data_IF_892562713429
#
_entry.id   IF_892562713429
#
_cell.length_a   1.000
_cell.length_b   1.000
_cell.length_c   1.000
_cell.angle_alpha   90.00
_cell.angle_beta   90.00
_cell.angle_gamma   90.00
#
_symmetry.space_group_name_H-M   'P 1'
#
loop_
_entity.id
_entity.type
_entity.pdbx_description
1 polymer ?
#
# COMPACT_ATOMS: atom_id res chain seq x y z
N UNK A 1 2.31 -28.49 10.91
CA UNK A 1 0.74 -28.16 10.32
C UNK A 1 0.38 -27.93 12.01
N UNK A 2 -0.21 -26.58 11.80
CA UNK A 2 -0.58 -26.08 13.39
C UNK A 2 -0.47 -24.93 13.58
N UNK A 3 -2.14 -24.47 13.48
CA UNK A 3 -2.37 -23.19 13.25
C UNK A 3 -1.72 -21.87 14.08
N UNK A 4 -0.90 -21.04 13.92
CA UNK A 4 -0.57 -19.79 15.12
C UNK A 4 -1.89 -18.74 15.09
N UNK A 5 -2.80 -19.31 15.63
CA UNK A 5 -3.75 -17.91 15.84
C UNK A 5 -2.83 -17.09 16.35
N UNK A 6 -2.58 -15.72 15.89
CA UNK A 6 -1.89 -14.84 16.14
C UNK A 6 -3.34 -13.75 16.66
N UNK A 7 -3.52 -14.38 17.98
CA UNK A 7 -4.47 -13.31 18.22
C UNK A 7 -4.62 -11.29 17.62
N UNK A 8 -5.48 -11.19 17.27
CA UNK A 8 -5.71 -9.69 16.77
C UNK A 8 -5.72 -8.86 17.65
N UNK A 9 -3.89 -7.98 18.13
CA UNK A 9 -4.58 -6.66 18.40
C UNK A 9 -4.25 -6.65 19.66
N UNK A 10 -4.44 -5.60 20.57
CA UNK A 10 -3.70 -5.54 21.66
C UNK A 10 -4.77 -5.23 22.86
N UNK A 11 -4.41 -5.60 24.05
CA UNK A 11 -5.76 -6.29 25.09
C UNK A 11 -5.21 -5.21 26.26
N UNK A 12 -6.11 -4.46 26.12
CA UNK A 12 -6.65 -3.19 27.50
C UNK A 12 -7.08 -4.51 28.82
N UNK A 13 -5.55 -4.28 29.48
CA UNK A 13 -5.81 -4.90 31.25
C UNK A 13 -6.47 -4.37 31.89
N UNK A 14 -6.92 -3.28 32.22
CA UNK A 14 -7.57 -2.87 33.21
C UNK A 14 -7.06 -3.48 34.50
N UNK A 15 -6.29 -3.02 35.50
CA UNK A 15 -6.02 -3.88 36.85
C UNK A 15 -6.60 -2.62 37.61
N UNK A 16 -7.43 -2.87 38.70
CA UNK A 16 -8.15 -2.58 39.66
C UNK A 16 -7.08 -2.55 41.15
N UNK A 17 -6.55 -1.10 41.18
CA UNK A 17 -5.54 -0.96 42.53
C UNK A 17 -6.32 -1.61 43.81
N UNK A 18 -7.71 -1.93 43.61
CA UNK A 18 -8.06 -2.36 45.17
C UNK A 18 -7.82 -3.51 45.55
N UNK A 19 -6.97 -4.41 45.36
CA UNK A 19 -6.44 -5.30 45.42
C UNK A 19 -5.00 -5.95 45.90
N UNK A 20 -4.28 -5.12 45.72
CA UNK A 20 -2.60 -4.82 45.38
C UNK A 20 -2.30 -3.98 46.92
N UNK A 21 -1.35 -4.98 47.78
CA UNK A 21 -1.30 -4.20 49.02
C UNK A 21 0.22 -2.98 48.94
N UNK A 22 0.05 -1.96 48.96
CA UNK A 22 0.68 -0.51 49.42
C UNK A 22 2.08 -0.98 49.17
N UNK A 23 2.91 -1.79 48.87
CA UNK A 23 3.86 -2.03 48.73
C UNK A 23 4.37 -2.69 47.57
N UNK A 24 3.88 -2.81 46.47
CA UNK A 24 4.21 -3.64 45.42
C UNK A 24 4.07 -2.50 44.20
N UNK A 25 5.42 -1.80 43.45
CA UNK A 25 5.44 -1.19 42.45
C UNK A 25 4.84 -2.13 41.25
N UNK A 26 3.50 -1.61 40.61
CA UNK A 26 2.61 -2.11 39.76
C UNK A 26 3.79 -1.59 38.12
N UNK A 27 4.55 -2.78 37.85
CA UNK A 27 5.32 -2.31 36.26
C UNK A 27 4.41 -3.01 35.46
N UNK A 28 4.30 -2.19 33.94
CA UNK A 28 3.54 -2.69 33.05
C UNK A 28 4.31 -4.36 32.29
N UNK A 29 4.45 -5.34 32.78
CA UNK A 29 5.37 -6.33 31.82
C UNK A 29 4.94 -7.46 31.17
N UNK A 30 5.50 -7.75 29.77
CA UNK A 30 5.21 -9.25 29.15
C UNK A 30 6.33 -10.06 29.32
N UNK A 31 5.43 -11.08 29.00
CA UNK A 31 6.63 -12.37 29.35
C UNK A 31 6.85 -12.61 27.81
N UNK A 32 8.29 -12.68 27.76
CA UNK A 32 8.94 -13.00 26.70
C UNK A 32 9.93 -14.60 26.63
N UNK A 33 9.08 -15.16 25.45
CA UNK A 33 9.72 -16.68 25.25
C UNK A 33 11.43 -16.86 24.98
N UNK A 34 12.27 -17.49 25.80
CA UNK A 34 13.58 -18.05 24.94
C UNK A 34 13.47 -19.32 24.49
N UNK A 35 13.37 -19.47 22.72
CA UNK A 35 13.32 -20.49 22.29
C UNK A 35 14.77 -20.94 22.09
N UNK A 36 14.90 -22.47 22.33
CA UNK A 36 14.29 -23.52 22.31
C UNK A 36 13.82 -24.06 23.46
N UNK A 37 14.31 -23.32 24.82
CA UNK A 37 14.70 -24.17 25.59
C UNK A 37 12.47 -23.81 26.67
N UNK A 38 11.89 -23.40 26.47
CA UNK A 38 10.55 -23.24 26.96
C UNK A 38 10.60 -21.93 28.04
N UNK A 39 11.81 -21.35 28.37
CA UNK A 39 11.88 -20.71 29.50
C UNK A 39 11.97 -19.27 28.91
N UNK A 40 11.54 -18.54 29.84
CA UNK A 40 10.94 -17.08 29.39
C UNK A 40 11.60 -15.99 30.66
N UNK A 41 11.19 -15.04 30.56
CA UNK A 41 11.75 -14.22 31.52
C UNK A 41 10.04 -12.87 31.29
N UNK A 42 10.08 -12.10 32.49
CA UNK A 42 9.15 -11.05 32.69
C UNK A 42 9.84 -9.80 32.09
N UNK A 43 9.86 -9.11 31.22
CA UNK A 43 10.29 -7.22 30.72
C UNK A 43 9.17 -6.42 31.24
N UNK A 44 9.51 -5.23 31.39
CA UNK A 44 9.20 -4.50 31.56
C UNK A 44 8.88 -3.72 30.24
N UNK A 45 7.97 -3.01 30.12
CA UNK A 45 7.16 -2.12 28.98
C UNK A 45 7.69 -0.84 29.02
N UNK A 46 6.99 -0.10 29.74
CA UNK A 46 6.77 1.39 30.42
C UNK A 46 6.30 1.40 31.92
N UNK A 47 6.55 2.31 32.36
CA UNK A 47 6.60 3.06 33.83
C UNK A 47 4.92 3.48 33.68
N UNK A 48 3.86 2.77 34.38
CA UNK A 48 2.36 3.04 34.35
C UNK A 48 2.19 4.79 34.85
N UNK A 49 1.36 5.30 33.22
CA UNK A 49 0.66 6.61 33.73
C UNK A 49 -0.24 6.31 34.78
N UNK A 50 -0.17 6.51 35.98
CA UNK A 50 -1.20 6.14 36.78
C UNK A 50 -1.98 7.12 36.94
N UNK A 51 -3.26 6.90 36.55
CA UNK A 51 -4.55 8.28 36.57
C UNK A 51 -5.03 8.31 37.88
N UNK A 52 -5.74 9.31 38.23
CA UNK A 52 -6.40 9.80 39.63
C UNK A 52 -7.59 8.66 40.26
N UNK A 53 -7.99 7.87 39.04
CA UNK A 53 -9.08 7.41 39.52
C UNK A 53 -8.51 5.73 39.89
N UNK A 54 -7.61 5.70 40.04
CA UNK A 54 -7.38 4.05 40.59
C UNK A 54 -6.93 2.72 40.01
N UNK A 55 -6.96 2.90 38.50
CA UNK A 55 -6.67 2.04 37.38
C UNK A 55 -5.14 2.50 36.81
N UNK A 56 -4.29 0.90 36.64
CA UNK A 56 -3.53 0.80 35.51
C UNK A 56 -3.56 0.65 34.74
N UNK A 57 -3.26 1.06 33.17
CA UNK A 57 -3.70 1.08 31.79
C UNK A 57 -2.25 0.93 31.40
N UNK A 58 -2.00 -0.61 30.66
CA UNK A 58 -1.21 -0.37 29.91
C UNK A 58 -1.21 -0.06 28.64
N UNK A 59 -0.88 0.36 27.83
CA UNK A 59 -0.87 0.93 26.37
C UNK A 59 0.11 0.09 25.58
N UNK A 60 -0.24 -0.49 23.98
CA UNK A 60 0.63 -0.76 23.44
C UNK A 60 0.36 -0.47 22.10
N UNK A 61 1.88 0.03 21.42
CA UNK A 61 1.26 0.89 20.01
C UNK A 61 1.52 0.10 18.37
N UNK A 62 0.49 0.11 18.01
CA UNK A 62 0.64 -0.20 16.53
C UNK A 62 0.51 1.38 15.36
N UNK A 63 1.88 0.82 14.88
CA UNK A 63 1.53 2.15 13.77
C UNK A 63 0.93 1.30 12.51
N UNK A 64 0.87 2.68 11.57
CA UNK A 64 0.24 2.15 10.04
C UNK A 64 1.85 1.82 9.55
N UNK A 65 1.90 0.64 9.00
CA UNK A 65 3.23 0.66 7.77
C UNK A 65 3.28 1.08 6.53
N UNK A 66 2.38 2.41 6.14
CA UNK A 66 2.35 2.80 5.36
C UNK A 66 3.37 4.64 5.48
N UNK A 67 2.79 4.64 7.11
CA UNK A 67 3.37 6.68 7.52
C UNK A 67 4.90 6.03 7.64
N UNK A 68 5.32 4.85 8.23
CA UNK A 68 6.83 4.24 8.04
C UNK A 68 7.55 4.01 6.75
N UNK A 69 7.09 4.66 5.81
CA UNK A 69 7.75 4.53 4.90
C UNK A 69 7.97 6.14 3.98
N UNK A 70 7.43 7.27 5.41
CA UNK A 70 7.50 8.82 4.73
C UNK A 70 8.61 9.15 6.14
N UNK A 71 8.17 8.57 7.26
CA UNK A 71 8.73 8.91 8.48
C UNK A 71 9.84 8.02 8.83
N UNK A 72 11.46 8.52 8.00
CA UNK A 72 12.56 8.07 8.74
C UNK A 72 13.04 8.78 9.88
N UNK A 73 11.94 9.38 10.92
CA UNK A 73 12.27 10.17 11.71
C UNK A 73 10.71 9.91 12.78
N UNK A 74 10.94 9.80 13.91
CA UNK A 74 10.10 9.41 15.23
C UNK A 74 8.90 10.80 15.29
N UNK A 75 9.38 12.15 15.10
CA UNK A 75 8.96 13.14 15.68
C UNK A 75 7.29 13.22 15.12
N UNK A 76 6.95 12.73 13.98
CA UNK A 76 5.53 13.03 13.50
C UNK A 76 4.53 11.73 13.83
N UNK A 77 5.44 10.41 14.20
CA UNK A 77 5.03 9.15 14.76
C UNK A 77 4.60 9.66 16.17
N UNK A 78 5.26 10.18 16.82
CA UNK A 78 4.69 10.61 18.54
C UNK A 78 3.80 11.18 18.22
N UNK A 79 3.02 12.34 17.86
CA UNK A 79 1.86 12.99 17.38
C UNK A 79 0.70 12.04 16.54
N UNK A 80 0.69 11.22 16.16
CA UNK A 80 -0.22 10.14 15.48
C UNK A 80 -0.50 9.07 16.19
N UNK A 81 0.28 8.56 17.40
CA UNK A 81 0.32 7.86 18.21
C UNK A 81 -1.01 7.61 19.20
N UNK A 82 -1.98 8.69 18.98
CA UNK A 82 -2.80 9.03 19.75
C UNK A 82 -4.36 8.56 19.98
N UNK A 83 -4.34 7.68 18.34
CA UNK A 83 -5.37 7.39 17.76
C UNK A 83 -6.17 5.96 17.60
N UNK A 84 -6.26 4.90 18.18
CA UNK A 84 -6.58 3.66 18.57
C UNK A 84 -7.63 3.38 16.52
N UNK A 85 -8.47 4.27 16.72
CA UNK A 85 -9.45 4.17 15.75
C UNK A 85 -8.82 4.45 14.16
N UNK A 86 -7.16 4.96 14.05
CA UNK A 86 -7.11 5.14 12.63
C UNK A 86 -6.44 3.53 12.43
N UNK A 87 -5.81 2.96 13.62
CA UNK A 87 -5.26 1.85 13.43
C UNK A 87 -6.06 0.89 12.87
N UNK A 88 -7.23 1.17 13.21
CA UNK A 88 -8.28 -0.03 13.17
C UNK A 88 -8.62 0.09 11.49
N UNK A 89 -8.68 1.66 11.21
CA UNK A 89 -9.49 1.62 10.04
C UNK A 89 -8.49 1.29 8.84
N UNK A 90 -7.32 1.64 9.33
CA UNK A 90 -6.17 1.10 8.66
C UNK A 90 -5.97 -0.92 8.13
N UNK A 91 -6.27 -1.14 9.10
CA UNK A 91 -5.50 -2.31 8.98
C UNK A 91 -7.02 -3.20 8.17
N UNK A 92 -8.26 -2.72 8.60
CA UNK A 92 -9.42 -2.95 7.77
C UNK A 92 -9.56 -2.46 6.25
N UNK A 93 -8.92 -1.50 5.62
CA UNK A 93 -8.67 -0.97 4.69
C UNK A 93 -7.31 -1.82 4.14
N UNK A 94 -7.01 -2.01 4.76
CA UNK A 94 -5.11 -2.86 4.34
C UNK A 94 -5.55 -4.21 3.84
N UNK A 95 -6.58 -4.99 4.82
CA UNK A 95 -6.59 -6.49 4.19
C UNK A 95 -7.97 -6.37 3.09
N UNK A 96 -8.66 -5.09 3.16
CA UNK A 96 -9.61 -4.89 1.77
C UNK A 96 -8.88 -4.37 0.30
N UNK A 97 -7.62 -3.99 0.76
CA UNK A 97 -7.05 -3.60 -0.19
C UNK A 97 -6.14 -5.00 -0.93
N UNK A 98 -5.92 -5.57 0.07
CA UNK A 98 -4.93 -6.96 -0.67
C UNK A 98 -6.07 -8.04 -1.20
N UNK A 99 -7.10 -8.08 -0.49
CA UNK A 99 -8.43 -8.93 -1.40
C UNK A 99 -8.53 -8.16 -2.67
N UNK A 100 -8.42 -6.98 -2.50
CA UNK A 100 -8.82 -6.32 -4.18
C UNK A 100 -7.79 -6.57 -4.78
N UNK A 101 -6.40 -6.73 -4.84
CA UNK A 101 -4.90 -7.16 -5.40
C UNK A 101 -5.65 -8.43 -6.04
N UNK A 102 -5.33 -9.25 -4.98
CA UNK A 102 -5.94 -10.51 -5.16
C UNK A 102 -7.31 -10.88 -6.27
N UNK A 103 -8.23 -9.95 -6.06
CA UNK A 103 -9.37 -10.25 -6.91
C UNK A 103 -9.14 -9.81 -8.32
N UNK A 104 -8.43 -8.99 -8.40
CA UNK A 104 -7.82 -8.10 -9.93
C UNK A 104 -6.62 -9.72 -10.84
N UNK A 105 -5.34 -10.40 -9.72
CA UNK A 105 -4.94 -10.99 -10.26
C UNK A 105 -5.81 -12.49 -10.46
N UNK A 106 -6.55 -12.67 -10.02
CA UNK A 106 -7.60 -13.78 -10.08
C UNK A 106 -8.31 -13.50 -11.30
N UNK A 107 -8.46 -12.36 -11.68
CA UNK A 107 -9.92 -11.92 -12.58
C UNK A 107 -8.21 -12.52 -14.11
N UNK A 108 -7.38 -12.02 -13.86
CA UNK A 108 -5.92 -12.00 -14.87
C UNK A 108 -5.81 -13.74 -15.02
N UNK A 109 -6.21 -14.38 -14.51
CA UNK A 109 -5.87 -15.73 -14.14
C UNK A 109 -7.03 -16.44 -15.17
N UNK A 110 -8.00 -16.29 -14.39
CA UNK A 110 -9.85 -16.83 -15.05
C UNK A 110 -9.85 -16.37 -16.73
N UNK A 111 -9.52 -14.85 -17.00
CA UNK A 111 -9.99 -14.58 -18.55
C UNK A 111 -9.05 -14.43 -19.54
N UNK A 112 -8.38 -15.23 -20.06
CA UNK A 112 -7.34 -14.69 -20.97
C UNK A 112 -8.01 -13.71 -22.06
N UNK A 113 -8.77 -13.80 -21.76
CA UNK A 113 -9.35 -12.56 -23.20
C UNK A 113 -9.10 -10.91 -22.45
N UNK A 114 -9.31 -11.19 -21.21
CA UNK A 114 -9.33 -9.84 -20.14
C UNK A 114 -7.94 -9.73 -19.89
N UNK A 115 -6.97 -10.48 -20.09
CA UNK A 115 -5.57 -10.66 -19.64
C UNK A 115 -4.66 -10.01 -21.15
N UNK A 116 -5.12 -10.69 -21.92
CA UNK A 116 -4.85 -10.10 -23.43
C UNK A 116 -5.15 -8.76 -23.87
N UNK A 117 -5.75 -7.88 -22.99
CA UNK A 117 -5.95 -6.32 -23.13
C UNK A 117 -4.52 -5.46 -22.87
N UNK A 118 -3.92 -4.86 -23.50
CA UNK A 118 -2.72 -4.21 -23.24
C UNK A 118 -2.49 -3.41 -21.89
N UNK A 119 -3.81 -2.34 -21.66
CA UNK A 119 -4.47 -1.40 -20.78
C UNK A 119 -4.39 -2.18 -19.30
N UNK A 120 -4.99 -3.90 -19.39
CA UNK A 120 -4.77 -4.51 -18.54
C UNK A 120 -3.76 -4.99 -18.05
N UNK A 121 -2.77 -5.61 -19.31
CA UNK A 121 -1.21 -6.06 -18.84
C UNK A 121 -0.54 -5.00 -18.23
N UNK A 122 -0.61 -3.97 -18.28
CA UNK A 122 -0.07 -2.61 -17.82
C UNK A 122 -0.51 -2.72 -15.85
N UNK A 123 -2.00 -2.65 -15.75
CA UNK A 123 -2.98 -2.48 -14.46
C UNK A 123 -2.08 -3.78 -13.89
N UNK A 124 -1.89 -5.45 -14.50
CA UNK A 124 -1.37 -6.47 -13.56
C UNK A 124 -0.36 -6.31 -13.56
N UNK A 125 0.59 -5.45 -13.98
CA UNK A 125 1.72 -5.21 -13.36
C UNK A 125 2.02 -3.83 -12.48
N UNK A 126 1.37 -3.20 -12.79
CA UNK A 126 1.22 -1.96 -11.51
C UNK A 126 0.44 -2.95 -10.39
N UNK A 127 -0.58 -4.34 -10.08
CA UNK A 127 -1.07 -4.63 -9.31
C UNK A 127 0.09 -5.59 -8.42
N UNK A 128 0.73 -5.89 -9.53
CA UNK A 128 1.88 -6.74 -8.65
C UNK A 128 2.91 -6.25 -8.11
N UNK A 129 3.36 -5.19 -8.87
CA UNK A 129 4.82 -4.37 -7.95
C UNK A 129 3.63 -3.55 -6.51
N UNK A 130 2.74 -3.37 -6.38
CA UNK A 130 1.83 -2.56 -5.32
C UNK A 130 1.87 -4.09 -4.25
N UNK A 131 1.27 -5.34 -4.91
CA UNK A 131 1.11 -6.99 -4.07
C UNK A 131 2.34 -7.07 -3.26
N UNK A 132 3.87 -6.82 -4.38
CA UNK A 132 5.04 -6.87 -3.90
C UNK A 132 5.56 -5.85 -2.63
N UNK A 133 5.21 -4.77 -2.45
CA UNK A 133 4.89 -3.57 -1.69
C UNK A 133 4.87 -4.48 -0.64
N UNK A 134 3.01 -4.00 -0.75
CA UNK A 134 2.30 -4.56 0.73
C UNK A 134 2.52 -5.80 1.33
N UNK A 135 3.00 -7.13 0.67
CA UNK A 135 3.83 -8.24 1.26
C UNK A 135 5.19 -7.60 1.92
N UNK A 136 5.93 -7.06 1.38
CA UNK A 136 7.39 -7.10 2.00
C UNK A 136 7.09 -6.00 3.35
N UNK A 137 6.17 -5.01 3.29
CA UNK A 137 6.05 -4.92 3.95
C UNK A 137 5.44 -5.25 5.11
N UNK A 138 4.99 -6.20 5.32
CA UNK A 138 4.48 -7.07 6.88
C UNK A 138 5.29 -7.73 6.70
N UNK A 139 6.29 -8.43 6.02
CA UNK A 139 7.42 -9.12 6.45
C UNK A 139 8.63 -8.37 7.14
N UNK A 140 8.95 -7.37 6.69
CA UNK A 140 9.61 -6.07 7.10
C UNK A 140 9.16 -5.83 8.71
N UNK A 141 7.71 -5.78 9.35
CA UNK A 141 7.76 -5.81 10.82
C UNK A 141 8.02 -6.76 11.10
N UNK A 142 7.57 -8.29 10.78
CA UNK A 142 8.06 -9.64 10.86
C UNK A 142 9.19 -9.66 11.15
N UNK A 143 10.29 -8.96 11.24
CA UNK A 143 12.08 -9.20 11.72
C UNK A 143 12.09 -9.24 12.65
N UNK A 144 12.68 -9.88 14.10
CA UNK A 144 13.01 -9.42 15.27
C UNK A 144 13.76 -7.62 15.33
N UNK A 145 13.34 -6.84 15.81
CA UNK A 145 13.99 -5.83 16.52
C UNK A 145 15.81 -6.04 17.18
N UNK A 146 15.86 -7.35 17.14
CA UNK A 146 17.38 -7.93 17.72
C UNK A 146 18.02 -7.97 16.13
N UNK A 147 17.58 -8.67 15.54
CA UNK A 147 18.22 -8.68 14.36
C UNK A 147 18.34 -7.43 13.19
N UNK A 148 18.96 -6.28 13.62
CA UNK A 148 19.12 -4.84 13.32
C UNK A 148 19.75 -4.51 11.36
N UNK A 149 20.72 -5.83 11.47
CA UNK A 149 21.28 -6.42 10.14
C UNK A 149 22.08 -7.74 10.28
N UNK A 150 20.46 -8.25 10.19
CA UNK A 150 20.70 -9.56 9.49
C UNK A 150 20.40 -9.53 8.12
N UNK A 151 21.16 -10.36 7.37
CA UNK A 151 20.62 -10.42 5.91
C UNK A 151 19.24 -10.31 5.10
N UNK A 152 18.60 -11.11 6.27
CA UNK A 152 17.12 -10.76 6.06
C UNK A 152 15.93 -9.77 5.61
N UNK A 153 16.95 -8.99 6.99
CA UNK A 153 16.59 -7.46 6.97
C UNK A 153 17.12 -6.20 5.35
N UNK A 154 18.07 -6.58 5.28
CA UNK A 154 18.99 -6.09 4.50
C UNK A 154 18.41 -6.73 2.79
N UNK A 155 18.00 -7.65 2.56
CA UNK A 155 17.12 -8.38 1.63
C UNK A 155 15.36 -7.83 1.55
N UNK A 156 15.09 -8.00 2.51
CA UNK A 156 13.58 -6.86 2.65
C UNK A 156 13.42 -5.62 2.62
N UNK A 157 14.40 -5.21 2.73
CA UNK A 157 14.78 -3.64 2.99
C UNK A 157 14.96 -3.35 1.19
N UNK A 158 15.76 -3.84 0.64
CA UNK A 158 16.23 -4.11 -0.97
C UNK A 158 14.74 -3.96 -1.57
N UNK A 159 14.28 -5.41 -1.90
CA UNK A 159 13.35 -5.28 -2.57
C UNK A 159 11.96 -4.89 -1.91
N UNK A 160 11.59 -3.74 -0.82
CA UNK A 160 10.56 -2.53 -0.26
C UNK A 160 10.97 -1.93 -0.93
N UNK A 161 12.26 -1.47 -0.67
CA UNK A 161 12.39 -0.01 -1.99
C UNK A 161 12.39 0.06 -3.53
N UNK A 162 12.98 -1.16 -4.04
CA UNK A 162 12.65 -1.35 -5.31
C UNK A 162 11.24 -1.41 -6.02
N UNK A 163 10.17 -2.52 -4.83
CA UNK A 163 8.51 -2.18 -5.07
C UNK A 163 8.33 -1.28 -5.19
N UNK A 164 8.55 -0.28 -4.31
CA UNK A 164 8.18 1.52 -3.76
C UNK A 164 8.81 1.87 -5.28
N UNK A 165 9.63 2.15 -5.65
CA UNK A 165 10.09 3.02 -7.35
C UNK A 165 9.36 2.13 -8.52
N UNK A 166 9.19 0.71 -8.02
CA UNK A 166 8.72 0.00 -9.79
C UNK A 166 7.27 0.63 -9.43
N UNK A 167 6.00 0.77 -8.44
CA UNK A 167 5.11 1.50 -7.88
C UNK A 167 4.73 2.34 -8.43
N UNK A 168 5.49 3.57 -8.67
CA UNK A 168 5.80 4.61 -8.28
C UNK A 168 6.16 5.23 -10.00
N UNK A 169 6.95 4.18 -10.86
CA UNK A 169 6.99 3.95 -12.22
C UNK A 169 6.14 3.76 -12.89
N UNK A 170 5.17 2.81 -12.19
CA UNK A 170 4.10 2.29 -13.42
C UNK A 170 2.81 3.45 -12.91
N UNK A 171 2.78 4.02 -11.64
CA UNK A 171 1.70 4.95 -11.54
C UNK A 171 2.20 6.11 -12.79
N UNK A 172 3.59 6.60 -13.08
CA UNK A 172 3.64 7.61 -14.04
C UNK A 172 3.32 7.06 -15.75
N UNK A 173 3.24 5.46 -15.66
CA UNK A 173 3.08 5.33 -16.99
C UNK A 173 2.04 5.15 -17.31
N UNK A 174 0.80 4.90 -16.18
CA UNK A 174 -0.26 5.25 -16.20
C UNK A 174 -0.54 6.61 -16.29
N UNK A 175 -0.02 7.58 -15.82
CA UNK A 175 -0.11 8.82 -16.18
C UNK A 175 -0.15 9.04 -17.69
N UNK A 176 1.17 9.23 -17.85
CA UNK A 176 1.20 9.21 -19.44
C UNK A 176 0.21 8.61 -20.45
N UNK A 177 -0.74 7.41 -20.00
CA UNK A 177 -0.95 6.80 -20.84
C UNK A 177 -2.54 7.22 -20.96
N UNK A 178 -2.84 7.96 -19.98
CA UNK A 178 -3.90 8.29 -19.66
C UNK A 178 -4.12 9.87 -20.29
N UNK A 179 -2.80 10.69 -20.57
CA UNK A 179 -3.08 12.14 -20.79
C UNK A 179 -3.01 11.57 -22.36
N UNK A 180 -1.97 10.48 -23.01
CA UNK A 180 -2.49 10.20 -24.27
C UNK A 180 -4.02 10.03 -25.00
N UNK A 181 -4.46 9.61 -23.77
CA UNK A 181 -6.07 8.96 -24.11
C UNK A 181 -6.84 10.38 -24.18
N UNK A 182 -6.37 10.90 -23.68
CA UNK A 182 -7.38 12.31 -23.23
C UNK A 182 -7.13 13.03 -23.70
N UNK A 183 -5.70 13.61 -24.70
CA UNK A 183 -4.88 14.94 -25.00
C UNK A 183 -4.78 14.85 -26.16
N UNK A 184 -4.21 13.67 -26.48
CA UNK A 184 -3.51 13.62 -27.80
C UNK A 184 -4.70 13.01 -28.53
N UNK A 185 -5.22 13.49 -29.76
CA UNK A 185 -6.21 13.00 -30.44
C UNK A 185 -5.66 11.74 -32.02
N UNK A 186 -5.53 10.82 -31.35
CA UNK A 186 -5.23 10.17 -32.15
C UNK A 186 -4.06 9.90 -33.27
N UNK A 187 -2.83 9.58 -32.70
CA UNK A 187 -1.67 9.25 -32.65
C UNK A 187 -1.57 7.59 -32.57
N UNK A 188 -2.16 6.33 -33.78
CA UNK A 188 -2.47 4.92 -33.63
C UNK A 188 -1.67 4.44 -32.86
N UNK A 189 -2.19 3.38 -32.05
CA UNK A 189 -1.63 2.52 -30.72
C UNK A 189 0.07 2.31 -30.90
N UNK A 190 1.07 3.10 -29.83
CA UNK A 190 2.04 3.19 -30.04
C UNK A 190 2.71 1.78 -30.54
N UNK A 191 3.61 1.83 -31.26
CA UNK A 191 4.18 0.62 -31.50
C UNK A 191 5.09 0.38 -29.95
N UNK A 192 5.37 -1.09 -29.29
CA UNK A 192 6.07 -1.45 -28.23
C UNK A 192 5.00 -1.23 -26.80
N UNK A 193 3.94 -0.66 -26.88
CA UNK A 193 3.81 0.60 -25.65
C UNK A 193 4.03 -0.85 -24.57
N UNK A 194 3.55 -1.98 -24.10
CA UNK A 194 3.94 -3.01 -23.28
C UNK A 194 5.21 -2.73 -23.09
N UNK A 195 6.45 -3.38 -24.01
CA UNK A 195 7.50 -3.62 -23.56
C UNK A 195 7.74 -1.89 -23.13
N UNK A 196 7.97 -0.88 -23.92
CA UNK A 196 8.76 0.43 -23.52
C UNK A 196 8.28 0.14 -21.82
N UNK A 197 6.89 0.24 -21.28
CA UNK A 197 6.30 0.59 -20.34
C UNK A 197 7.36 -0.13 -18.91
N UNK A 198 7.27 -2.08 -19.27
CA UNK A 198 8.19 -2.86 -19.24
C UNK A 198 9.27 -2.73 -18.42
N UNK A 199 10.16 -1.94 -19.06
CA UNK A 199 11.51 -1.86 -19.08
C UNK A 199 11.46 -0.39 -18.31
N UNK A 200 10.47 0.08 -18.21
CA UNK A 200 10.63 1.78 -17.41
C UNK A 200 10.23 1.63 -16.27
N UNK A 201 9.26 0.59 -16.01
CA UNK A 201 8.36 0.06 -15.03
C UNK A 201 9.23 -0.84 -13.71
N UNK A 202 10.15 -2.08 -14.40
CA UNK A 202 11.01 -2.85 -14.08
C UNK A 202 12.68 -2.53 -13.80
N UNK A 203 13.06 -2.23 -14.88
CA UNK A 203 13.98 -1.76 -15.10
C UNK A 203 15.05 -0.53 -14.66
N UNK A 204 14.26 0.59 -14.62
CA UNK A 204 14.74 1.65 -13.89
C UNK A 204 14.76 1.75 -12.72
N UNK A 205 13.00 1.21 -12.06
CA UNK A 205 13.43 1.17 -10.35
C UNK A 205 14.50 0.35 -9.54
N UNK A 206 15.41 -0.38 -10.72
CA UNK A 206 16.26 -0.93 -10.13
C UNK A 206 17.64 -0.57 -9.93
N UNK A 207 17.92 0.87 -10.87
CA UNK A 207 19.33 1.81 -10.64
C UNK A 207 19.21 2.16 -9.37
N UNK A 208 18.36 2.66 -9.00
CA UNK A 208 19.03 3.80 -7.57
C UNK A 208 19.17 2.49 -6.68
N UNK A 209 18.46 1.70 -6.46
CA UNK A 209 18.53 0.54 -5.27
C UNK A 209 19.99 -0.06 -5.86
N UNK A 210 20.62 -0.77 -7.05
CA UNK A 210 21.67 -1.16 -7.00
C UNK A 210 22.91 -0.06 -6.91
N UNK A 211 22.81 1.10 -7.34
CA UNK A 211 23.43 1.92 -6.60
C UNK A 211 23.70 2.28 -5.14
N UNK A 212 22.59 2.13 -4.29
CA UNK A 212 22.98 2.19 -2.95
C UNK A 212 23.25 0.83 -2.13
N UNK A 213 23.29 -0.13 -3.04
CA UNK A 213 23.82 -1.23 -2.70
C UNK A 213 25.33 -1.35 -3.05
N UNK A 214 25.66 -0.89 -3.80
CA UNK A 214 27.10 -0.82 -4.11
C UNK A 214 27.86 0.10 -3.26
N UNK A 215 27.14 1.46 -2.97
CA UNK A 215 27.83 2.06 -1.99
C UNK A 215 27.99 1.94 -0.63
N UNK A 216 26.86 1.38 -0.31
CA UNK A 216 27.12 0.58 1.35
C UNK A 216 25.77 -0.25 1.41
N UNK A 217 26.19 -1.49 1.82
CA UNK A 217 25.04 -2.83 1.51
C UNK A 217 24.14 -2.03 3.36
N UNK A 218 25.31 -1.76 4.24
CA UNK A 218 24.78 -1.64 5.64
C UNK A 218 23.74 -0.82 5.90
N UNK A 219 23.55 0.37 4.07
CA UNK A 219 22.50 1.69 4.82
C UNK A 219 21.20 1.18 4.47
N UNK A 220 20.81 -0.68 4.62
CA UNK A 220 19.75 -1.06 4.59
C UNK A 220 19.64 -1.97 6.16
N UNK A 221 19.03 -1.21 7.01
CA UNK A 221 18.92 -1.64 8.29
C UNK A 221 17.51 -1.63 8.89
N UNK A 222 16.94 -2.01 9.84
CA UNK A 222 16.15 -1.66 10.60
C UNK A 222 15.94 -0.68 11.15
N UNK A 223 15.51 0.50 10.80
CA UNK A 223 15.05 1.79 10.89
C UNK A 223 14.61 2.00 12.42
N UNK A 224 14.95 3.47 12.94
CA UNK A 224 14.22 3.68 14.59
C UNK A 224 12.84 3.03 14.84
N UNK A 225 11.95 3.13 13.68
CA UNK A 225 10.51 2.99 13.44
C UNK A 225 10.30 1.61 13.39
N UNK A 226 11.20 0.44 13.82
CA UNK A 226 10.48 -0.68 13.41
C UNK A 226 10.85 -1.53 11.92
N UNK A 227 11.10 -1.08 10.67
CA UNK A 227 11.11 -1.26 9.42
C UNK A 227 12.89 -1.29 8.71
N UNK A 228 12.65 -2.70 8.24
CA UNK A 228 13.59 -2.74 7.51
C UNK A 228 13.99 -2.06 6.22
N UNK A 229 14.65 -0.92 6.11
CA UNK A 229 14.50 0.30 5.10
C UNK A 229 15.87 1.29 4.68
N UNK A 230 15.86 1.33 3.51
CA UNK A 230 17.12 2.42 3.47
C UNK A 230 16.91 3.65 4.18
N UNK A 231 18.41 3.57 5.39
CA UNK A 231 18.09 4.97 6.36
C UNK A 231 19.53 5.84 5.77
N UNK A 232 19.51 6.83 6.63
CA UNK A 232 20.56 8.15 6.36
C UNK A 232 20.39 8.45 4.44
N UNK A 233 21.53 8.82 3.92
CA UNK A 233 21.53 8.96 2.68
C UNK A 233 20.92 7.94 1.78
N UNK A 234 20.93 6.87 1.87
CA UNK A 234 19.93 5.88 1.24
C UNK A 234 18.45 6.22 1.08
N UNK A 235 18.35 7.24 2.03
CA UNK A 235 16.61 6.91 2.42
C UNK A 235 16.23 8.57 1.50
N UNK A 236 17.51 9.99 1.43
CA UNK A 236 17.38 10.95 0.88
C UNK A 236 17.68 10.55 -0.32
N UNK A 237 18.64 10.20 -1.03
CA UNK A 237 19.24 9.93 -2.26
C UNK A 237 18.60 8.81 -3.01
N UNK A 238 18.63 7.84 -2.48
CA UNK A 238 17.90 6.24 -3.24
C UNK A 238 16.03 6.42 -3.28
N UNK A 239 15.74 6.67 -2.48
CA UNK A 239 13.97 7.27 -2.20
C UNK A 239 13.60 8.34 -2.45
N UNK A 240 13.81 9.44 -1.85
CA UNK A 240 12.71 10.38 -1.36
C UNK A 240 12.99 10.97 -3.00
N UNK A 241 14.57 11.35 -3.21
CA UNK A 241 15.23 12.34 -4.50
C UNK A 241 14.20 11.55 -6.06
N UNK A 242 13.73 10.72 -6.14
CA UNK A 242 13.30 9.48 -6.96
C UNK A 242 11.90 9.94 -6.86
N UNK A 243 11.22 9.95 -5.61
CA UNK A 243 9.81 10.06 -5.80
C UNK A 243 9.31 11.21 -5.76
N UNK A 244 10.00 12.05 -5.63
CA UNK A 244 9.49 13.83 -5.74
C UNK A 244 9.57 13.95 -7.04
N UNK A 245 10.57 13.66 -7.80
CA UNK A 245 10.97 13.67 -8.70
C UNK A 245 9.38 13.31 -10.00
N UNK A 246 8.92 12.05 -9.54
CA UNK A 246 8.10 11.18 -10.34
C UNK A 246 6.90 11.70 -9.92
N UNK A 247 6.66 12.06 -8.47
CA UNK A 247 5.44 13.09 -8.48
C UNK A 247 5.02 13.77 -8.89
N UNK A 248 6.29 15.03 -9.02
CA UNK A 248 6.20 16.07 -9.69
C UNK A 248 5.45 15.75 -10.95
N UNK A 249 6.36 15.42 -11.98
CA UNK A 249 5.90 15.12 -13.00
C UNK A 249 4.76 14.18 -12.95
N UNK A 250 3.68 13.43 -12.39
CA UNK A 250 2.60 12.86 -12.46
C UNK A 250 1.69 13.43 -12.11
N UNK A 251 2.35 14.86 -10.95
CA UNK A 251 0.80 16.08 -10.54
C UNK A 251 1.05 16.76 -11.57
N UNK A 252 1.87 17.78 -12.39
CA UNK A 252 2.00 17.89 -13.58
C UNK A 252 0.82 17.13 -14.71
N UNK A 253 1.23 16.37 -15.33
CA UNK A 253 0.34 15.49 -16.26
C UNK A 253 -1.18 15.58 -15.55
N UNK A 254 -1.39 15.46 -14.26
CA UNK A 254 -2.95 15.62 -13.66
C UNK A 254 -3.61 16.42 -14.25
N UNK A 255 -2.90 17.80 -13.49
CA UNK A 255 -3.43 19.40 -14.00
C UNK A 255 -3.39 19.38 -15.46
N UNK A 256 -2.85 19.06 -16.28
CA UNK A 256 -2.89 19.20 -17.85
C UNK A 256 -3.96 18.29 -18.38
N UNK A 257 -4.33 17.53 -17.87
CA UNK A 257 -5.13 16.36 -18.13
C UNK A 257 -6.98 17.03 -17.52
N UNK A 258 -6.63 17.48 -16.60
CA UNK A 258 -7.81 18.21 -15.66
C UNK A 258 -8.39 19.48 -16.64
N UNK A 259 -7.19 20.44 -16.84
CA UNK A 259 -7.54 21.65 -17.23
C UNK A 259 -8.21 21.43 -18.66
N UNK A 260 -7.31 20.09 -19.29
CA UNK A 260 -8.31 20.27 -20.65
C UNK A 260 -9.72 19.07 -20.76
N UNK A 261 -9.72 17.94 -19.75
CA UNK A 261 -11.17 17.73 -19.63
C UNK A 261 -12.37 18.56 -19.21
N UNK A 262 -11.93 20.02 -18.75
CA UNK A 262 -13.07 20.79 -17.93
C UNK A 262 -12.60 21.82 -19.16
N UNK A 263 -11.97 22.35 -20.19
CA UNK A 263 -11.53 23.20 -20.88
C UNK A 263 -12.66 22.63 -22.31
N UNK A 264 -11.90 21.47 -22.74
CA UNK A 264 -12.66 20.87 -23.92
C UNK A 264 -14.33 20.60 -24.03
N UNK A 265 -15.01 21.19 -22.82
CA UNK A 265 -16.34 20.49 -22.70
C UNK A 265 -17.66 21.67 -23.39
N UNK A 266 -16.88 22.38 -24.58
CA UNK A 266 -18.08 23.04 -25.17
C UNK A 266 -18.15 22.58 -26.94
N UNK A 267 -17.78 21.35 -27.18
CA UNK A 267 -17.56 20.87 -28.55
C UNK A 267 -18.45 19.75 -28.81
N UNK A 268 -18.67 18.91 -27.72
CA UNK A 268 -18.84 17.41 -27.55
C UNK A 268 -19.86 16.97 -26.55
N UNK A 269 -20.86 17.70 -26.58
CA UNK A 269 -21.80 17.60 -25.41
C UNK A 269 -23.41 17.14 -26.15
N UNK A 270 -22.98 17.40 -27.13
CA UNK A 270 -24.54 16.71 -28.01
C UNK A 270 -24.84 15.06 -28.18
N UNK A 271 -24.22 14.26 -27.75
CA UNK A 271 -24.24 12.41 -27.92
C UNK A 271 -23.49 11.47 -27.22
N UNK A 272 -23.05 12.20 -25.65
CA UNK A 272 -22.48 11.25 -25.19
C UNK A 272 -23.23 10.70 -24.34
N UNK A 273 -23.78 9.78 -24.23
CA UNK A 273 -24.06 8.54 -22.86
C UNK A 273 -23.84 9.17 -21.95
N UNK A 274 -24.96 9.66 -20.83
CA UNK A 274 -24.19 9.30 -19.25
C UNK A 274 -23.33 8.80 -18.48
N UNK A 275 -23.17 7.27 -19.24
CA UNK A 275 -22.40 6.39 -18.44
C UNK A 275 -21.23 6.47 -19.01
N UNK A 276 -20.95 6.81 -20.74
CA UNK A 276 -19.27 7.26 -20.95
C UNK A 276 -18.57 8.20 -19.84
N UNK A 277 -19.47 9.60 -19.82
CA UNK A 277 -19.42 10.63 -18.86
C UNK A 277 -18.69 10.26 -17.18
N UNK A 278 -19.91 9.39 -16.88
CA UNK A 278 -19.41 8.87 -15.53
C UNK A 278 -18.30 7.56 -15.48
N UNK A 279 -17.82 6.79 -16.46
CA UNK A 279 -16.50 6.46 -16.87
C UNK A 279 -15.58 6.89 -16.68
N UNK A 280 -15.52 8.01 -17.30
CA UNK A 280 -14.38 9.05 -17.37
C UNK A 280 -13.99 9.87 -16.38
N UNK A 281 -15.26 10.45 -15.35
CA UNK A 281 -14.91 10.99 -14.24
C UNK A 281 -14.34 10.04 -13.27
N UNK A 282 -15.25 8.91 -13.37
CA UNK A 282 -14.17 7.84 -12.51
C UNK A 282 -12.50 7.57 -12.69
N UNK A 283 -12.39 7.45 -14.24
CA UNK A 283 -10.87 6.98 -14.14
C UNK A 283 -9.72 8.52 -13.80
N UNK A 284 -10.52 9.49 -14.16
CA UNK A 284 -9.92 10.69 -13.28
C UNK A 284 -9.46 10.66 -11.99
N UNK A 285 -10.99 10.42 -11.33
CA UNK A 285 -10.25 10.17 -9.68
C UNK A 285 -9.77 8.96 -9.34
N UNK A 286 -9.62 8.01 -10.00
CA UNK A 286 -8.60 7.06 -9.52
C UNK A 286 -7.22 7.08 -9.64
N UNK A 287 -7.15 8.03 -10.96
CA UNK A 287 -6.07 8.52 -10.79
C UNK A 287 -5.53 9.37 -10.31
N UNK A 288 -6.16 10.30 -9.99
CA UNK A 288 -6.05 11.56 -8.91
C UNK A 288 -5.55 10.97 -7.08
N UNK A 289 -6.25 9.58 -6.63
CA UNK A 289 -6.14 9.23 -5.91
C UNK A 289 -4.55 8.41 -6.11
N UNK A 290 -4.24 7.87 -7.01
CA UNK A 290 -2.58 7.38 -7.19
C UNK A 290 -1.69 8.16 -7.17
N UNK A 291 -2.10 9.58 -7.52
CA UNK A 291 -1.08 10.39 -7.63
C UNK A 291 -1.07 11.56 -6.17
N UNK A 292 -1.71 11.99 -5.85
CA UNK A 292 -2.14 13.24 -5.10
C UNK A 292 -1.94 12.31 -3.64
N UNK A 293 -2.30 10.96 -3.65
CA UNK A 293 -2.38 10.56 -2.16
C UNK A 293 -1.01 10.53 -1.46
N UNK A 294 0.50 10.64 -2.04
CA UNK A 294 1.58 10.52 -2.08
C UNK A 294 2.14 12.27 -1.44
N UNK A 295 1.43 12.98 -2.29
CA UNK A 295 1.41 14.63 -1.96
C UNK A 295 1.25 14.41 -0.82
N UNK A 296 -0.29 14.16 -0.29
CA UNK A 296 -0.29 14.30 1.10
C UNK A 296 0.69 13.75 2.31
N UNK A 297 1.24 12.63 1.67
CA UNK A 297 2.23 12.39 2.68
C UNK A 297 3.55 13.25 2.83
N UNK A 298 4.00 13.58 1.74
CA UNK A 298 5.20 14.70 1.24
C UNK A 298 4.77 15.88 2.33
N UNK A 299 3.82 16.48 2.00
CA UNK A 299 3.14 17.26 2.86
C UNK A 299 3.06 17.10 4.16
N UNK A 300 3.02 15.94 4.70
CA UNK A 300 2.87 15.80 5.98
C UNK A 300 4.21 15.72 6.45
N UNK A 301 4.85 15.23 5.77
CA UNK A 301 6.90 15.41 6.28
C UNK A 301 6.84 17.04 6.20
N UNK A 302 6.91 18.25 5.05
CA UNK A 302 7.09 19.42 5.14
C UNK A 302 6.54 20.30 5.83
N UNK A 303 5.46 19.90 6.11
CA UNK A 303 4.29 20.98 6.97
C UNK A 303 3.96 20.54 8.38
N UNK A 304 4.82 19.10 9.13
CA UNK A 304 4.72 18.81 10.14
C UNK A 304 3.39 18.40 10.79
N UNK A 305 2.27 18.34 9.98
CA UNK A 305 0.75 18.31 9.82
C UNK A 305 0.31 16.75 10.24
N UNK A 306 -0.28 16.14 11.19
CA UNK A 306 -0.84 15.19 11.21
C UNK A 306 -1.93 14.59 10.08
N UNK A 307 -2.95 15.69 10.14
CA UNK A 307 -3.98 15.89 9.30
C UNK A 307 -3.39 15.03 7.61
N UNK A 308 -2.60 15.66 7.46
CA UNK A 308 -2.38 15.15 6.09
C UNK A 308 -1.72 13.53 5.95
N UNK A 309 -0.98 13.01 6.85
CA UNK A 309 -1.02 12.03 7.34
C UNK A 309 -1.73 11.44 7.63
N UNK A 310 -2.50 11.30 8.13
CA UNK A 310 -4.08 10.66 8.55
C UNK A 310 -5.03 10.57 6.92
N UNK A 311 -4.54 11.57 6.19
CA UNK A 311 -5.43 11.54 4.54
C UNK A 311 -4.49 10.58 4.19
N UNK A 312 -3.26 10.92 4.18
CA UNK A 312 -2.53 9.88 3.28
C UNK A 312 -2.45 8.51 3.49
N UNK A 313 -2.23 7.93 4.97
CA UNK A 313 -2.78 6.82 5.34
C UNK A 313 -4.09 6.08 4.96
N UNK A 314 -5.34 6.97 5.01
CA UNK A 314 -6.28 6.29 4.55
C UNK A 314 -6.86 6.02 2.85
N UNK A 315 -6.09 7.18 2.31
CA UNK A 315 -6.10 6.98 0.97
C UNK A 315 -5.22 6.23 0.51
N UNK A 316 -3.77 5.45 0.77
CA UNK A 316 -2.89 5.02 0.68
C UNK A 316 -2.94 3.39 0.71
N UNK A 317 -4.41 3.02 2.25
CA UNK A 317 -4.40 1.92 2.47
C UNK A 317 -5.86 1.52 1.30
N UNK A 318 -6.93 2.23 1.28
CA UNK A 318 -7.80 1.80 0.55
C UNK A 318 -7.22 1.73 -1.47
N UNK A 319 -5.80 2.14 -1.49
CA UNK A 319 -5.38 2.15 -3.40
C UNK A 319 -5.76 0.81 -3.49
N UNK A 320 -5.08 -0.56 -3.35
CA UNK A 320 -5.99 -1.63 -4.14
C UNK A 320 -7.53 -2.35 -3.74
N UNK A 321 -7.94 -1.47 -2.55
CA UNK A 321 -9.14 -1.80 -3.12
C UNK A 321 -9.84 -1.08 -4.33
N UNK A 322 -9.78 0.06 -4.14
CA UNK A 322 -10.73 1.41 -5.42
C UNK A 322 -9.67 0.31 -6.46
N UNK A 323 -8.48 0.30 -6.92
CA UNK A 323 -8.23 -0.36 -7.67
C UNK A 323 -9.15 -1.43 -8.42
N UNK A 324 -9.81 -2.39 -7.33
CA UNK A 324 -10.36 -3.40 -7.85
C UNK A 324 -12.18 -3.25 -8.30
N UNK A 325 -12.83 -2.35 -7.17
CA UNK A 325 -13.94 -1.74 -7.90
C UNK A 325 -13.80 -1.40 -8.92
N UNK A 326 -12.58 -0.68 -9.43
CA UNK A 326 -12.98 0.18 -10.65
C UNK A 326 -12.61 -0.78 -11.90
N UNK A 327 -11.60 -1.51 -11.92
CA UNK A 327 -11.20 -2.48 -13.05
C UNK A 327 -11.96 -3.51 -13.19
N UNK A 328 -12.45 -3.93 -12.07
CA UNK A 328 -13.43 -5.27 -12.00
C UNK A 328 -14.75 -5.20 -11.95
N UNK A 329 -15.24 -4.07 -11.13
CA UNK A 329 -17.03 -4.30 -10.72
C UNK A 329 -17.37 -2.88 -11.43
N UNK A 330 -16.38 -2.04 -11.92
CA UNK A 330 -17.51 -0.99 -12.54
C UNK A 330 -17.45 -1.11 -13.83
N UNK A 331 -16.49 -1.85 -14.36
CA UNK A 331 -15.78 -1.85 -15.71
C UNK A 331 -16.76 -3.47 -16.50
N UNK A 332 -17.67 -2.55 -17.12
CA UNK A 332 -18.90 -3.07 -17.68
C UNK A 332 -18.40 -4.53 -18.81
N UNK A 333 -16.67 -4.23 -19.22
CA UNK A 333 -16.42 -5.47 -20.28
C UNK A 333 -15.90 -6.27 -19.53
N UNK A 334 -15.33 -6.12 -18.37
CA UNK A 334 -14.63 -7.15 -16.83
C UNK A 334 -16.33 -7.53 -16.62
N UNK A 335 -17.20 -7.31 -16.13
CA UNK A 335 -18.59 -7.81 -15.99
C UNK A 335 -19.39 -8.65 -16.62
N UNK A 336 -19.60 -8.42 -18.08
CA UNK A 336 -19.65 -9.35 -19.41
C UNK A 336 -18.91 -10.51 -18.94
N UNK A 337 -17.81 -10.91 -18.78
CA UNK A 337 -17.08 -12.22 -19.08
C UNK A 337 -17.34 -13.15 -17.65
N UNK A 338 -17.52 -12.30 -16.29
CA UNK A 338 -18.21 -12.67 -15.29
C UNK A 338 -19.34 -13.61 -15.79
N UNK A 339 -20.30 -12.64 -16.04
CA UNK A 339 -21.57 -13.31 -16.26
C UNK A 339 -21.50 -14.36 -17.23
N UNK A 340 -20.72 -14.19 -18.29
CA UNK A 340 -20.34 -15.22 -19.56
C UNK A 340 -20.02 -16.90 -18.47
N UNK A 341 -19.07 -16.78 -18.25
CA UNK A 341 -18.01 -17.57 -17.07
C UNK A 341 -19.06 -18.32 -16.16
N UNK A 342 -19.75 -17.68 -15.37
CA UNK A 342 -20.75 -17.88 -14.85
C UNK A 342 -22.02 -18.87 -15.79
N UNK A 343 -22.33 -18.02 -16.55
CA UNK A 343 -23.12 -18.86 -17.47
C UNK A 343 -22.85 -20.13 -17.97
N UNK A 344 -21.69 -20.24 -18.59
CA UNK A 344 -21.08 -21.49 -19.01
C UNK A 344 -20.81 -22.68 -17.93
N UNK A 345 -20.11 -22.22 -16.93
CA UNK A 345 -20.28 -22.99 -15.66
C UNK A 345 -21.54 -23.50 -15.15
N UNK A 346 -22.76 -22.98 -14.87
CA UNK A 346 -23.82 -23.25 -14.91
C UNK A 346 -24.48 -24.58 -15.84
N UNK A 347 -23.79 -24.49 -17.50
CA UNK A 347 -24.55 -25.23 -18.13
C UNK A 347 -23.29 -26.24 -18.37
N UNK A 348 -22.37 -26.34 -17.86
CA UNK A 348 -21.34 -27.86 -17.75
C UNK A 348 -22.18 -28.30 -16.89
N UNK A 349 -22.58 -27.94 -15.53
CA UNK A 349 -22.77 -28.66 -14.41
C UNK A 349 -24.20 -29.19 -14.74
N UNK A 350 -25.13 -28.68 -15.12
CA UNK A 350 -26.33 -28.64 -15.83
C UNK A 350 -26.33 -29.98 -16.95
N UNK A 351 -25.08 -29.91 -17.34
CA UNK A 351 -25.07 -31.08 -18.55
C UNK A 351 -24.48 -32.42 -18.26
N UNK A 352 -23.90 -32.41 -16.53
CA UNK A 352 -23.22 -33.01 -16.32
C UNK A 352 -24.15 -34.19 -15.05
N UNK A 353 -25.57 -32.97 -14.92
CA UNK A 353 -26.30 -34.15 -13.59
C UNK A 353 -27.55 -34.33 -14.78
N UNK A 354 -27.02 -34.39 -15.95
CA UNK A 354 -28.17 -35.17 -17.03
C UNK A 354 -27.43 -36.86 -17.67
N UNK A 355 -26.53 -36.41 -17.12
CA UNK A 355 -26.06 -38.26 -17.99
C UNK A 355 -25.19 -38.99 -16.49
N UNK A 356 -25.73 -38.41 -15.47
CA UNK A 356 -25.86 -39.37 -14.31
C UNK A 356 -27.16 -39.69 -14.15
#
# INVERSE_FOLDING_TARGET
>A
MGLYEELAGPIFLIHNKDNVEETANSSCAYWKYQIPELKGYWKDDTIPNATEEGYIICEYSHLTHFVLLLAGSSDIINDLNTSHILDMITNVNSVLSLLGLFGILLTAVLFDRWRNNIGNQILINFTLAVSIKNVMLYISEGISNENKTSMGCTITGGILHYSILSEFCWMLIIAILQFKRFVEVLGGPLKYVLLKACICGWVFPALPVFLIFIIDMNNYNKSSVGLCYPTKLGLYLGVWLPLIVIISINFVIFIFILYNVFHKKTEYRDQVNHEILFQWRLAILLFSMLGLTWLFGFAALIFNTPVFAVVFCFMATLQGFIMFLFFIVFNKSTRYLYVQGFNWWMYSKGYKDRLN
#
